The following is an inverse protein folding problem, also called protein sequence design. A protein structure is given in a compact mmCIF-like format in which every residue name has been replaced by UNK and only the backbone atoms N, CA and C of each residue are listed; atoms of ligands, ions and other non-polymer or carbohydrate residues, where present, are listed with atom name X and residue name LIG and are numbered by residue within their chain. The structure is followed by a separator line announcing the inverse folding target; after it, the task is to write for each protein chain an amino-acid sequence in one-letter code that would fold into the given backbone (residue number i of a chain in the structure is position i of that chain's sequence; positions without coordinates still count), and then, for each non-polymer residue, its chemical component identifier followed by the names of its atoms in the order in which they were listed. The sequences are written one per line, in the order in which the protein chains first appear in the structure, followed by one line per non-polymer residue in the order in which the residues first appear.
data_IF_940349068929
#
_entry.id   IF_940349068929
#
_cell.length_a   1.000
_cell.length_b   1.000
_cell.length_c   1.000
_cell.angle_alpha   90.00
_cell.angle_beta   90.00
_cell.angle_gamma   90.00
#
_symmetry.space_group_name_H-M   'P 1'
#
loop_
_entity.id
_entity.type
_entity.pdbx_description
1 polymer ?
#
# COMPACT_ATOMS: atom_id res chain seq x y z
N UNK A 1 -19.79 -36.60 -4.24
CA UNK A 1 -20.18 -35.71 -5.50
C UNK A 1 -20.96 -35.34 -5.41
N UNK A 2 -21.28 -33.81 -5.22
CA UNK A 2 -22.23 -33.09 -4.95
C UNK A 2 -22.59 -32.61 -6.36
N UNK A 3 -23.67 -33.03 -6.73
CA UNK A 3 -24.29 -32.52 -8.60
C UNK A 3 -24.80 -31.09 -8.17
N UNK A 4 -24.15 -30.01 -8.71
CA UNK A 4 -25.08 -28.77 -8.37
C UNK A 4 -25.84 -29.00 -10.05
N UNK A 5 -27.06 -28.74 -9.39
CA UNK A 5 -28.11 -29.67 -10.33
C UNK A 5 -28.44 -28.75 -11.39
N UNK A 6 -28.13 -27.57 -11.35
CA UNK A 6 -28.50 -26.51 -12.11
C UNK A 6 -27.38 -25.61 -13.00
N UNK A 7 -27.05 -25.37 -14.56
CA UNK A 7 -26.55 -25.08 -15.05
C UNK A 7 -26.55 -23.62 -14.89
N UNK A 8 -25.51 -22.63 -14.68
CA UNK A 8 -25.86 -21.14 -13.79
C UNK A 8 -26.21 -20.28 -15.47
N UNK A 9 -25.43 -20.97 -16.48
CA UNK A 9 -25.76 -19.95 -18.03
C UNK A 9 -27.59 -20.40 -18.07
N UNK A 10 -28.48 -21.22 -17.46
CA UNK A 10 -29.46 -21.74 -17.65
C UNK A 10 -30.54 -20.75 -16.84
N UNK A 11 -30.16 -19.70 -15.79
CA UNK A 11 -30.63 -19.81 -14.48
C UNK A 11 -30.05 -18.16 -14.42
N UNK A 12 -29.05 -17.54 -14.92
CA UNK A 12 -28.36 -16.37 -14.80
C UNK A 12 -28.40 -15.66 -16.35
N UNK A 13 -28.64 -14.49 -16.09
CA UNK A 13 -28.01 -13.52 -17.71
C UNK A 13 -26.35 -14.41 -18.12
N UNK A 14 -26.51 -14.52 -18.80
CA UNK A 14 -24.72 -14.13 -19.39
C UNK A 14 -23.78 -12.91 -19.33
N UNK A 15 -24.41 -11.28 -18.93
CA UNK A 15 -23.62 -10.15 -18.62
C UNK A 15 -23.85 -10.39 -17.44
N UNK A 16 -24.28 -11.12 -16.00
CA UNK A 16 -24.05 -11.00 -14.97
C UNK A 16 -23.01 -12.36 -14.70
N UNK A 17 -23.08 -13.79 -15.31
CA UNK A 17 -22.26 -14.81 -15.24
C UNK A 17 -20.84 -14.40 -15.38
N UNK A 18 -20.57 -13.67 -16.92
CA UNK A 18 -19.71 -12.46 -17.45
C UNK A 18 -18.88 -11.16 -15.92
N UNK A 19 -19.77 -10.86 -15.45
CA UNK A 19 -19.13 -10.09 -14.15
C UNK A 19 -19.22 -10.57 -13.26
N UNK A 20 -19.30 -11.61 -12.82
CA UNK A 20 -18.75 -12.89 -11.90
C UNK A 20 -17.37 -13.12 -12.17
N UNK A 21 -17.36 -13.79 -12.95
CA UNK A 21 -15.88 -13.90 -13.75
C UNK A 21 -14.79 -12.97 -14.01
N UNK A 22 -15.40 -11.55 -14.35
CA UNK A 22 -14.29 -10.49 -14.17
C UNK A 22 -14.24 -10.27 -13.11
N UNK A 23 -15.05 -9.97 -12.02
CA UNK A 23 -14.41 -9.67 -10.54
C UNK A 23 -13.64 -11.19 -10.12
N UNK A 24 -14.07 -12.20 -10.05
CA UNK A 24 -12.87 -13.21 -9.96
C UNK A 24 -11.74 -13.01 -10.24
N UNK A 25 -11.63 -12.64 -11.42
CA UNK A 25 -10.27 -12.16 -12.75
C UNK A 25 -9.60 -10.88 -11.87
N UNK A 26 -10.56 -10.25 -11.45
CA UNK A 26 -10.08 -8.81 -11.12
C UNK A 26 -9.21 -9.08 -9.22
N UNK A 27 -10.36 -9.98 -8.78
CA UNK A 27 -9.84 -9.97 -7.32
C UNK A 27 -8.58 -11.38 -7.17
N UNK A 28 -8.63 -11.89 -8.31
CA UNK A 28 -7.61 -13.54 -8.23
C UNK A 28 -6.18 -13.09 -8.47
N UNK A 29 -5.87 -12.04 -9.59
CA UNK A 29 -5.20 -11.30 -10.02
C UNK A 29 -3.94 -10.48 -9.40
N UNK A 30 -4.66 -9.78 -8.30
CA UNK A 30 -4.04 -8.70 -7.18
C UNK A 30 -4.36 -9.00 -5.85
N UNK A 31 -3.45 -9.73 -5.02
CA UNK A 31 -2.02 -9.30 -5.29
C UNK A 31 -0.85 -10.37 -5.39
N UNK A 32 -1.93 -12.01 -5.77
CA UNK A 32 -1.46 -13.30 -5.35
C UNK A 32 -0.97 -14.05 -7.47
N UNK A 33 0.02 -13.62 -7.82
CA UNK A 33 0.35 -14.29 -9.37
C UNK A 33 0.45 -15.84 -9.25
N UNK A 34 0.39 -16.08 -8.42
CA UNK A 34 0.54 -17.69 -7.93
C UNK A 34 -0.22 -18.51 -9.07
N UNK A 35 -1.26 -18.58 -9.99
CA UNK A 35 -1.48 -18.94 -10.82
C UNK A 35 -2.13 -18.85 -12.06
N UNK A 36 -1.79 -19.45 -13.05
CA UNK A 36 -2.60 -19.19 -14.48
C UNK A 36 -3.60 -18.83 -14.55
N UNK A 37 -4.31 -18.23 -14.51
CA UNK A 37 -5.54 -17.19 -14.78
C UNK A 37 -5.90 -16.97 -16.19
N UNK A 38 -5.12 -16.81 -16.73
CA UNK A 38 -4.68 -16.42 -18.26
C UNK A 38 -5.31 -18.01 -19.57
N UNK A 39 -5.42 -19.21 -18.55
CA UNK A 39 -5.79 -20.08 -18.85
C UNK A 39 -7.64 -20.31 -18.76
N UNK A 40 -8.16 -19.80 -17.74
CA UNK A 40 -9.73 -19.30 -17.39
C UNK A 40 -10.78 -19.93 -18.64
N UNK A 41 -10.44 -18.76 -19.70
CA UNK A 41 -11.68 -18.79 -20.56
C UNK A 41 -11.17 -20.14 -21.37
N UNK A 42 -10.14 -20.58 -21.56
CA UNK A 42 -9.60 -22.42 -22.05
C UNK A 42 -10.71 -23.41 -21.04
N UNK A 43 -10.67 -23.32 -19.65
CA UNK A 43 -10.84 -24.21 -18.76
C UNK A 43 -12.41 -23.98 -18.88
N UNK A 44 -13.12 -22.73 -18.90
CA UNK A 44 -14.78 -22.92 -19.17
C UNK A 44 -15.08 -23.44 -20.25
N UNK A 45 -14.43 -23.00 -21.10
CA UNK A 45 -14.66 -24.00 -22.88
C UNK A 45 -14.74 -25.49 -22.58
N UNK A 46 -13.80 -26.30 -21.66
CA UNK A 46 -14.06 -27.55 -21.69
C UNK A 46 -15.27 -28.34 -20.59
N UNK A 47 -16.37 -27.34 -20.16
CA UNK A 47 -16.99 -27.54 -18.95
C UNK A 47 -19.16 -28.16 -19.43
N UNK A 48 -19.10 -27.44 -20.38
CA UNK A 48 -19.84 -28.28 -22.05
C UNK A 48 -20.23 -26.99 -22.46
N UNK A 49 -20.74 -27.48 -23.95
CA UNK A 49 -21.17 -26.86 -25.33
C UNK A 49 -21.69 -25.80 -25.03
N UNK A 50 -22.66 -25.42 -23.79
CA UNK A 50 -23.09 -23.87 -23.27
C UNK A 50 -22.31 -22.86 -23.18
N UNK A 51 -21.28 -23.37 -22.18
CA UNK A 51 -19.98 -22.84 -21.51
C UNK A 51 -18.92 -22.31 -22.57
N UNK A 52 -19.23 -22.70 -23.49
CA UNK A 52 -18.25 -22.65 -24.61
C UNK A 52 -18.70 -22.01 -25.65
N UNK A 53 -19.95 -22.07 -25.50
CA UNK A 53 -20.16 -20.93 -26.54
C UNK A 53 -20.21 -19.60 -26.01
N UNK A 54 -20.45 -19.65 -24.64
CA UNK A 54 -21.13 -18.24 -24.05
C UNK A 54 -18.87 -17.82 -23.83
N UNK A 55 -18.20 -18.53 -23.34
CA UNK A 55 -17.11 -17.86 -23.26
C UNK A 55 -16.84 -17.56 -24.59
N UNK A 56 -16.80 -18.04 -25.61
CA UNK A 56 -16.43 -17.62 -27.51
C UNK A 56 -17.33 -15.65 -27.66
N UNK A 57 -18.08 -15.85 -26.75
CA UNK A 57 -19.88 -14.56 -26.92
C UNK A 57 -19.20 -13.80 -26.11
N UNK A 58 -17.94 -13.62 -25.19
CA UNK A 58 -17.55 -12.94 -24.42
C UNK A 58 -16.49 -12.41 -24.41
N UNK A 59 -15.82 -11.07 -25.15
CA UNK A 59 -14.69 -10.63 -25.36
C UNK A 59 -13.84 -10.19 -24.00
N UNK A 60 -14.26 -9.87 -22.79
CA UNK A 60 -14.26 -9.68 -22.20
C UNK A 60 -13.20 -10.81 -21.04
N UNK A 61 -13.86 -11.81 -21.30
CA UNK A 61 -13.14 -13.33 -20.65
C UNK A 61 -11.78 -13.52 -21.46
N UNK A 62 -11.01 -13.04 -22.72
CA UNK A 62 -10.01 -13.01 -23.41
C UNK A 62 -9.18 -11.75 -23.33
N UNK A 63 -9.42 -11.09 -22.52
CA UNK A 63 -9.11 -9.34 -21.98
C UNK A 63 -7.62 -9.43 -21.06
N UNK A 64 -7.85 -10.58 -20.45
CA UNK A 64 -6.91 -10.54 -19.04
C UNK A 64 -5.88 -11.52 -19.99
N UNK A 65 -4.51 -10.89 -20.31
CA UNK A 65 -3.32 -11.92 -20.60
C UNK A 65 -2.58 -11.91 -19.94
N UNK A 66 -1.68 -12.80 -19.33
CA UNK A 66 -0.25 -13.25 -18.81
C UNK A 66 0.52 -13.94 -19.52
N UNK A 67 1.57 -13.58 -19.90
CA UNK A 67 2.36 -13.67 -20.88
C UNK A 67 4.06 -13.40 -20.73
N UNK A 68 4.86 -14.89 -20.46
CA UNK A 68 6.29 -14.80 -20.48
C UNK A 68 6.56 -14.46 -22.10
N UNK A 69 7.50 -13.14 -22.39
CA UNK A 69 7.98 -13.12 -24.01
C UNK A 69 9.60 -13.44 -23.97
N UNK A 70 9.78 -14.48 -23.01
CA UNK A 70 11.43 -15.21 -23.54
C UNK A 70 11.20 -15.61 -24.30
N UNK A 71 12.65 -15.74 -25.13
CA UNK A 71 12.26 -16.42 -27.09
C UNK A 71 12.09 -18.03 -26.32
N UNK A 72 11.04 -18.58 -26.92
CA UNK A 72 10.97 -19.97 -27.29
C UNK A 72 9.67 -19.81 -25.76
N UNK A 73 9.27 -18.99 -25.12
CA UNK A 73 8.59 -19.15 -23.77
C UNK A 73 7.19 -18.96 -24.13
N UNK A 74 7.19 -18.26 -25.53
CA UNK A 74 5.34 -17.64 -25.66
C UNK A 74 5.13 -18.75 -26.56
N UNK A 75 3.97 -19.14 -26.13
CA UNK A 75 3.08 -20.10 -26.69
C UNK A 75 3.06 -19.40 -28.27
N UNK A 76 2.95 -20.39 -28.91
CA UNK A 76 2.73 -20.02 -30.65
C UNK A 76 2.51 -19.30 -30.81
N UNK A 77 3.23 -18.34 -31.08
CA UNK A 77 2.10 -16.59 -31.45
C UNK A 77 1.06 -16.64 -31.84
N UNK A 78 0.52 -17.63 -32.73
CA UNK A 78 -0.89 -17.98 -33.24
C UNK A 78 -1.47 -17.49 -32.23
N UNK A 79 -1.75 -18.34 -30.94
CA UNK A 79 -2.22 -18.69 -29.78
C UNK A 79 -2.84 -16.87 -29.47
N UNK A 80 -1.93 -16.49 -29.19
CA UNK A 80 -1.89 -14.71 -28.91
C UNK A 80 -2.60 -14.24 -29.81
N UNK A 81 -2.33 -14.08 -31.58
CA UNK A 81 -2.94 -13.43 -32.13
C UNK A 81 -4.64 -13.79 -31.47
N UNK A 82 -4.94 -15.22 -31.69
CA UNK A 82 -6.65 -15.42 -31.73
C UNK A 82 -6.52 -14.86 -30.46
N UNK A 83 -6.32 -14.57 -29.04
CA UNK A 83 -7.16 -14.28 -28.47
C UNK A 83 -7.05 -12.96 -28.13
N UNK A 84 -6.36 -12.15 -29.27
CA UNK A 84 -6.56 -10.76 -28.91
C UNK A 84 -7.58 -10.33 -30.27
N UNK A 85 -7.70 -11.10 -30.96
CA UNK A 85 -9.00 -11.40 -32.10
C UNK A 85 -10.19 -12.02 -30.99
N UNK A 86 -10.07 -12.58 -30.14
CA UNK A 86 -11.34 -13.09 -29.20
C UNK A 86 -11.71 -11.83 -28.63
N UNK A 87 -10.67 -11.13 -28.25
CA UNK A 87 -11.46 -10.00 -26.86
C UNK A 87 -11.67 -8.69 -27.58
N UNK A 88 -11.96 -8.93 -29.24
CA UNK A 88 -12.43 -7.73 -29.96
C UNK A 88 -12.07 -6.62 -29.58
N UNK A 89 -12.65 -5.42 -29.16
CA UNK A 89 -12.93 -3.90 -29.05
C UNK A 89 -12.73 -3.72 -27.31
N UNK A 90 -12.06 -4.66 -26.20
CA UNK A 90 -12.51 -4.73 -25.06
C UNK A 90 -11.45 -4.37 -24.28
N UNK A 91 -11.27 -3.82 -23.26
CA UNK A 91 -10.16 -3.06 -22.62
C UNK A 91 -9.24 -4.20 -22.03
N UNK A 92 -7.90 -4.04 -22.74
CA UNK A 92 -6.81 -5.47 -22.11
C UNK A 92 -6.21 -4.80 -20.90
N UNK A 93 -5.68 -5.70 -20.04
CA UNK A 93 -5.43 -6.66 -18.85
C UNK A 93 -4.14 -7.15 -18.69
N UNK A 94 -2.71 -6.33 -18.98
CA UNK A 94 -2.03 -7.47 -19.71
C UNK A 94 -0.71 -7.47 -18.04
N UNK A 95 -0.64 -8.48 -18.02
CA UNK A 95 0.98 -8.53 -16.99
C UNK A 95 2.02 -9.64 -18.56
N UNK A 96 3.14 -8.62 -18.38
CA UNK A 96 4.18 -9.10 -19.34
C UNK A 96 5.58 -9.15 -18.54
N UNK A 97 5.75 -10.70 -18.37
CA UNK A 97 7.08 -10.94 -18.55
C UNK A 97 8.02 -10.76 -19.70
N UNK A 98 9.56 -9.85 -19.45
CA UNK A 98 10.51 -9.84 -20.87
C UNK A 98 11.35 -10.44 -20.30
N UNK A 99 11.82 -11.51 -20.99
CA UNK A 99 13.21 -12.16 -20.19
C UNK A 99 13.94 -11.89 -21.65
N UNK A 100 15.22 -12.48 -20.73
CA UNK A 100 16.37 -12.32 -22.07
C UNK A 100 16.91 -13.85 -22.87
N UNK A 101 16.93 -13.83 -24.37
CA UNK A 101 16.72 -12.44 -25.21
C UNK A 101 14.81 -12.57 -25.07
N UNK A 102 14.26 -11.37 -25.45
CA UNK A 102 13.10 -11.21 -25.98
C UNK A 102 12.91 -11.46 -27.20
N UNK A 103 11.60 -12.14 -27.10
CA UNK A 103 10.39 -12.56 -28.92
C UNK A 103 9.83 -10.86 -28.97
N UNK A 104 10.41 -10.25 -29.51
CA UNK A 104 10.37 -9.27 -30.19
C UNK A 104 9.04 -9.50 -31.10
N UNK A 105 8.89 -10.18 -32.16
CA UNK A 105 7.10 -10.24 -32.77
C UNK A 105 5.98 -11.00 -31.84
N UNK A 106 6.30 -11.13 -30.55
CA UNK A 106 5.54 -11.25 -29.77
C UNK A 106 5.02 -10.06 -29.00
N UNK A 107 5.87 -9.42 -28.57
CA UNK A 107 6.02 -8.08 -28.10
C UNK A 107 5.20 -6.71 -29.22
N UNK A 108 5.83 -6.68 -30.70
CA UNK A 108 4.89 -5.85 -31.59
C UNK A 108 3.35 -6.54 -31.83
N UNK A 109 3.04 -7.37 -31.46
CA UNK A 109 1.70 -8.12 -31.55
C UNK A 109 0.84 -7.33 -30.06
N UNK A 110 1.36 -7.35 -29.01
CA UNK A 110 0.84 -6.68 -28.23
C UNK A 110 1.10 -5.19 -28.30
N UNK A 111 2.09 -4.44 -28.87
CA UNK A 111 1.53 -3.17 -28.10
C UNK A 111 1.25 -2.86 -29.31
N UNK A 112 0.57 -3.08 -30.70
CA UNK A 112 -0.23 -3.15 -31.99
C UNK A 112 -1.31 -2.62 -31.22
N UNK A 113 -1.52 -3.23 -29.79
CA UNK A 113 -3.09 -3.14 -29.35
C UNK A 113 -2.83 -2.32 -27.93
N UNK A 114 -2.25 -1.33 -28.31
CA UNK A 114 -1.54 -0.43 -26.88
C UNK A 114 -2.71 0.50 -26.68
N UNK A 115 -3.56 0.92 -27.45
CA UNK A 115 -4.83 1.57 -27.56
C UNK A 115 -5.83 1.30 -26.31
N UNK A 116 -6.35 -0.12 -26.77
CA UNK A 116 -6.98 -0.48 -25.51
C UNK A 116 -6.14 -1.49 -24.17
N UNK A 117 -5.54 -1.22 -24.00
CA UNK A 117 -4.72 -1.45 -23.23
C UNK A 117 -4.95 -0.23 -21.35
N UNK A 118 -5.34 -1.36 -21.10
CA UNK A 118 -6.49 -0.21 -19.63
C UNK A 118 -5.10 -0.82 -18.17
N UNK A 119 -4.78 -1.54 -18.15
CA UNK A 119 -3.77 -2.07 -17.10
C UNK A 119 -3.09 -2.62 -17.80
N UNK A 120 -1.40 -2.07 -17.55
CA UNK A 120 -0.03 -2.71 -17.95
C UNK A 120 0.45 -3.03 -17.04
N UNK A 121 1.10 -4.05 -16.56
CA UNK A 121 2.18 -4.83 -15.43
C UNK A 121 3.62 -5.43 -16.82
N UNK A 122 4.57 -4.35 -16.52
CA UNK A 122 5.68 -5.02 -17.65
C UNK A 122 6.85 -5.91 -16.28
N UNK A 123 7.28 -6.47 -16.11
CA UNK A 123 8.03 -7.88 -15.64
C UNK A 123 9.62 -7.69 -16.38
N UNK A 124 10.56 -6.34 -16.46
CA UNK A 124 11.66 -6.46 -17.61
C UNK A 124 13.04 -6.46 -17.15
N UNK A 125 13.71 -7.73 -17.67
CA UNK A 125 15.10 -8.79 -17.50
C UNK A 125 15.47 -8.33 -18.60
N UNK A 126 15.08 -7.32 -19.88
CA UNK A 126 15.72 -7.06 -21.27
C UNK A 126 15.18 -6.31 -21.54
N UNK A 127 15.87 -4.76 -21.63
CA UNK A 127 15.12 -3.36 -22.48
C UNK A 127 15.74 -4.11 -24.36
N UNK A 128 16.72 -4.45 -24.83
CA UNK A 128 16.47 -4.80 -26.41
C UNK A 128 15.98 -4.78 -27.13
N UNK A 129 14.58 -4.92 -26.40
CA UNK A 129 13.13 -3.97 -27.46
C UNK A 129 12.46 -3.13 -27.70
N UNK A 130 13.41 -1.52 -26.75
CA UNK A 130 12.00 -0.32 -26.51
C UNK A 130 12.08 -0.03 -27.81
N UNK A 131 12.93 -0.24 -28.29
CA UNK A 131 12.64 0.27 -30.13
C UNK A 131 11.68 -0.05 -30.68
N UNK A 132 10.79 -1.05 -30.04
CA UNK A 132 9.77 -1.46 -30.68
C UNK A 132 8.00 -1.26 -29.93
N UNK A 133 8.61 -0.35 -29.11
CA UNK A 133 7.19 0.53 -28.26
C UNK A 133 7.06 1.62 -29.38
N UNK A 134 5.67 1.61 -30.21
CA UNK A 134 5.46 2.58 -30.86
C UNK A 134 4.84 4.26 -29.19
N UNK A 135 5.59 5.17 -29.71
CA UNK A 135 5.70 6.12 -28.61
C UNK A 135 4.21 6.78 -29.08
N UNK A 136 3.23 6.35 -29.72
CA UNK A 136 1.80 6.56 -29.56
C UNK A 136 0.93 5.47 -29.06
N UNK A 137 -0.16 5.76 -27.92
CA UNK A 137 -0.86 4.18 -27.73
C UNK A 137 -1.62 3.80 -26.84
N UNK A 138 -0.89 4.86 -25.66
CA UNK A 138 -1.65 4.19 -24.64
C UNK A 138 -3.05 5.51 -24.22
N UNK A 139 -3.87 5.61 -24.76
CA UNK A 139 -4.83 6.25 -24.86
C UNK A 139 -5.88 6.22 -23.74
N UNK A 140 -6.17 4.66 -23.39
CA UNK A 140 -7.23 4.13 -22.33
C UNK A 140 -6.12 3.24 -21.02
N UNK A 141 -4.89 3.73 -20.98
CA UNK A 141 -3.94 2.78 -19.94
C UNK A 141 -4.51 4.19 -18.55
N UNK A 142 -4.78 3.85 -17.41
CA UNK A 142 -5.07 4.01 -16.11
C UNK A 142 -4.40 3.66 -15.41
N UNK A 143 -3.72 2.24 -15.49
CA UNK A 143 -2.29 1.21 -14.26
C UNK A 143 -1.29 1.03 -15.15
N UNK A 144 -0.17 1.44 -15.00
CA UNK A 144 0.87 1.33 -14.99
C UNK A 144 1.89 0.51 -13.84
N UNK A 145 1.99 -0.56 -14.13
CA UNK A 145 3.33 -1.48 -13.39
C UNK A 145 4.36 -1.54 -14.03
N UNK A 146 5.54 -1.25 -13.35
CA UNK A 146 7.00 -1.62 -13.78
C UNK A 146 7.74 -2.68 -12.84
N UNK A 147 8.62 -3.51 -13.40
CA UNK A 147 9.36 -4.37 -12.21
C UNK A 147 10.67 -4.60 -12.97
N UNK A 148 11.61 -4.07 -13.12
CA UNK A 148 12.69 -4.38 -13.48
C UNK A 148 14.28 -5.01 -12.95
N UNK A 149 13.63 -5.79 -11.48
CA UNK A 149 14.51 -6.56 -10.39
C UNK A 149 15.66 -5.72 -10.12
N UNK A 150 16.43 -6.46 -9.91
CA UNK A 150 17.26 -5.57 -8.65
C UNK A 150 18.96 -5.64 -9.76
N UNK A 151 18.65 -5.80 -11.18
CA UNK A 151 20.02 -5.16 -12.46
C UNK A 151 19.78 -3.52 -12.52
N UNK A 152 20.43 -2.81 -12.58
CA UNK A 152 20.95 -1.62 -13.49
C UNK A 152 20.51 -1.55 -14.44
N UNK A 153 19.47 -1.47 -15.50
CA UNK A 153 19.00 -1.93 -16.07
C UNK A 153 19.42 -0.23 -17.73
N UNK A 154 20.19 -0.03 -18.71
CA UNK A 154 20.39 1.02 -18.80
C UNK A 154 19.42 1.82 -19.74
N UNK A 155 18.86 2.20 -19.57
CA UNK A 155 17.64 3.65 -20.22
C UNK A 155 16.39 3.49 -19.81
N UNK A 156 16.01 3.09 -18.73
CA UNK A 156 14.62 2.37 -18.53
C UNK A 156 13.46 4.22 -18.70
N UNK A 157 14.44 5.13 -18.49
CA UNK A 157 13.84 6.46 -18.53
C UNK A 157 13.31 6.41 -19.87
N UNK A 158 13.33 5.74 -21.07
CA UNK A 158 12.71 5.31 -22.22
C UNK A 158 11.09 4.87 -21.71
N UNK A 159 11.26 3.88 -20.47
CA UNK A 159 9.37 3.45 -20.01
C UNK A 159 8.76 4.78 -20.16
N UNK A 160 9.87 5.82 -19.51
CA UNK A 160 8.82 7.49 -19.45
C UNK A 160 8.00 7.80 -20.77
N UNK A 161 8.03 7.22 -21.64
CA UNK A 161 7.08 7.69 -23.08
C UNK A 161 5.85 6.85 -22.69
N UNK A 162 5.74 5.68 -22.19
CA UNK A 162 4.35 4.97 -21.81
C UNK A 162 4.07 5.73 -20.71
N UNK A 163 4.63 6.45 -20.01
CA UNK A 163 3.82 7.62 -18.96
C UNK A 163 3.58 8.99 -19.71
N UNK A 164 4.49 9.85 -20.58
CA UNK A 164 3.44 10.53 -21.28
C UNK A 164 2.79 10.41 -22.48
N UNK A 165 2.49 9.01 -22.82
CA UNK A 165 1.66 8.72 -24.15
C UNK A 165 0.14 8.32 -23.32
N UNK A 166 0.16 8.65 -21.96
CA UNK A 166 -1.45 7.71 -20.95
C UNK A 166 -2.01 8.88 -20.44
N UNK A 167 -2.37 9.74 -21.38
CA UNK A 167 -3.35 10.96 -20.77
C UNK A 167 -4.94 10.37 -19.68
N UNK A 168 -4.64 9.31 -19.35
CA UNK A 168 -5.78 8.80 -18.16
C UNK A 168 -5.26 7.81 -17.27
N UNK A 169 -3.73 7.91 -17.08
CA UNK A 169 -2.97 7.44 -16.04
C UNK A 169 -3.09 7.81 -14.69
N UNK A 170 -3.80 6.90 -14.25
CA UNK A 170 -4.21 7.51 -12.54
C UNK A 170 -3.59 6.88 -11.40
N UNK A 171 -2.48 5.47 -11.66
CA UNK A 171 -2.18 4.51 -11.02
C UNK A 171 -0.58 4.45 -11.54
N UNK A 172 0.35 4.76 -10.87
CA UNK A 172 1.69 4.00 -11.11
C UNK A 172 2.51 3.12 -9.73
N UNK A 173 3.16 1.94 -10.29
CA UNK A 173 3.53 1.41 -9.56
C UNK A 173 5.55 1.18 -10.69
N UNK A 174 6.28 1.78 -9.47
CA UNK A 174 7.99 1.81 -10.63
C UNK A 174 8.81 0.90 -9.32
N UNK A 175 8.67 -0.24 -9.74
CA UNK A 175 9.76 -1.42 -8.70
C UNK A 175 11.34 -1.51 -9.77
N UNK A 176 11.93 -0.14 -9.91
CA UNK A 176 12.75 0.07 -10.66
C UNK A 176 13.81 0.37 -9.93
N UNK A 177 15.44 0.10 -10.21
CA UNK A 177 16.60 0.92 -9.66
C UNK A 177 16.78 2.31 -10.44
N UNK A 178 16.79 2.43 -11.26
CA UNK A 178 16.43 3.60 -12.40
C UNK A 178 15.06 4.27 -12.00
N UNK A 179 15.54 5.80 -12.27
CA UNK A 179 14.50 6.59 -12.34
C UNK A 179 13.85 6.54 -13.53
N UNK A 180 12.61 6.64 -13.06
CA UNK A 180 11.24 7.18 -13.70
C UNK A 180 11.05 7.84 -15.17
N UNK A 181 11.94 8.78 -14.86
CA UNK A 181 12.25 9.78 -15.74
C UNK A 181 10.94 11.15 -15.50
N UNK A 182 11.06 12.30 -16.75
CA UNK A 182 10.03 13.61 -16.37
C UNK A 182 8.88 12.23 -16.37
N UNK A 183 8.24 12.77 -15.08
CA UNK A 183 6.57 12.01 -14.28
C UNK A 183 5.67 13.87 -15.16
N UNK A 184 6.42 14.34 -15.23
CA UNK A 184 5.95 16.02 -15.18
C UNK A 184 5.45 15.90 -16.07
N UNK A 185 4.83 15.45 -17.30
CA UNK A 185 4.00 15.84 -18.59
C UNK A 185 2.38 15.25 -18.24
N UNK A 186 2.48 14.00 -17.44
CA UNK A 186 1.21 13.28 -16.73
C UNK A 186 0.87 13.35 -15.09
N UNK A 187 1.98 13.82 -14.56
CA UNK A 187 1.70 13.56 -12.87
C UNK A 187 0.21 14.49 -12.21
N UNK A 188 0.48 14.87 -13.33
CA UNK A 188 -0.98 16.19 -12.73
C UNK A 188 -2.16 14.94 -12.54
N UNK A 189 -2.19 14.10 -13.40
CA UNK A 189 -3.45 12.83 -13.11
C UNK A 189 -2.93 12.06 -12.37
N UNK A 190 -2.13 11.91 -11.85
CA UNK A 190 -1.72 10.82 -10.67
C UNK A 190 -2.70 10.87 -9.25
N UNK A 191 -3.17 9.91 -9.17
CA UNK A 191 -3.69 9.76 -7.61
C UNK A 191 -3.17 8.57 -7.15
N UNK A 192 -2.56 7.76 -7.57
CA UNK A 192 -1.27 6.56 -6.62
C UNK A 192 0.31 6.69 -7.39
N UNK A 193 1.29 6.78 -6.80
CA UNK A 193 2.32 6.43 -7.01
C UNK A 193 2.78 5.92 -5.82
N UNK A 194 3.55 4.51 -6.10
CA UNK A 194 4.53 3.59 -5.61
C UNK A 194 5.61 3.62 -6.18
N UNK A 195 7.03 4.02 -5.51
CA UNK A 195 8.35 4.12 -6.07
C UNK A 195 8.79 3.39 -4.96
N UNK A 196 9.70 2.33 -5.56
CA UNK A 196 10.94 1.61 -4.77
C UNK A 196 12.20 1.77 -5.48
N UNK A 197 12.76 2.75 -5.11
CA UNK A 197 13.97 3.77 -5.06
C UNK A 197 15.14 2.67 -4.58
N UNK A 198 16.46 2.30 -5.62
CA UNK A 198 17.66 2.16 -4.84
C UNK A 198 18.58 3.58 -4.57
N UNK A 199 19.02 3.49 -6.30
CA UNK A 199 20.26 4.79 -6.55
C UNK A 199 19.23 6.28 -6.39
N UNK A 200 18.27 5.99 -6.47
CA UNK A 200 17.77 7.75 -6.74
C UNK A 200 17.74 8.30 -5.21
N UNK A 201 18.71 9.43 -5.49
CA UNK A 201 18.28 10.37 -4.12
C UNK A 201 17.26 10.75 -3.89
N UNK A 202 16.86 11.50 -2.93
CA UNK A 202 15.60 11.89 -2.25
C UNK A 202 14.89 12.97 -3.12
N UNK A 203 16.06 14.22 -3.42
CA UNK A 203 15.70 15.31 -4.32
C UNK A 203 15.35 15.23 -5.71
N UNK A 204 15.18 13.56 -6.36
CA UNK A 204 14.63 13.44 -7.52
C UNK A 204 13.80 12.48 -7.21
N UNK A 205 13.13 11.94 -5.83
CA UNK A 205 11.74 11.59 -5.71
C UNK A 205 11.08 12.55 -5.36
N UNK A 206 11.64 13.96 -5.18
CA UNK A 206 10.88 15.20 -4.37
C UNK A 206 10.17 16.17 -5.98
N UNK A 207 11.22 15.80 -6.83
CA UNK A 207 10.93 16.35 -8.36
C UNK A 207 9.55 15.74 -8.67
N UNK A 208 9.69 14.39 -8.78
CA UNK A 208 8.16 13.49 -9.10
C UNK A 208 7.34 14.16 -8.18
N UNK A 209 7.23 13.87 -7.11
CA UNK A 209 6.17 14.60 -6.26
C UNK A 209 5.35 15.71 -6.58
N UNK A 210 6.57 16.98 -6.82
CA UNK A 210 6.04 17.86 -7.38
C UNK A 210 5.21 18.32 -8.78
N UNK A 211 5.79 17.47 -9.80
CA UNK A 211 5.17 17.01 -10.81
C UNK A 211 3.68 16.48 -10.77
N UNK A 212 3.24 15.74 -9.30
CA UNK A 212 1.77 14.96 -9.22
C UNK A 212 1.35 15.73 -8.04
N UNK A 213 0.56 17.14 -8.21
CA UNK A 213 -0.13 17.84 -7.18
C UNK A 213 -1.44 16.90 -6.57
N UNK A 214 -1.72 15.97 -7.75
CA UNK A 214 -2.98 15.25 -6.86
C UNK A 214 -3.18 14.05 -6.60
N UNK A 215 -1.96 14.27 -6.12
CA UNK A 215 -1.53 12.43 -5.64
C UNK A 215 -2.32 12.35 -3.88
N UNK A 216 -3.31 11.26 -3.84
CA UNK A 216 -4.17 10.51 -2.97
C UNK A 216 -3.25 9.99 -1.85
N UNK A 217 -2.62 8.91 -2.77
CA UNK A 217 -1.78 7.78 -1.80
C UNK A 217 -0.01 7.46 -2.63
N UNK A 218 0.80 7.72 -1.63
CA UNK A 218 1.82 7.35 -2.22
C UNK A 218 2.98 6.37 -1.41
N UNK A 219 3.19 5.55 -1.87
CA UNK A 219 4.31 4.86 -1.53
C UNK A 219 5.50 5.26 -1.79
N UNK A 220 6.65 5.53 -0.97
CA UNK A 220 8.06 5.32 -1.28
C UNK A 220 9.15 4.86 -0.30
N UNK A 221 9.57 3.61 -1.02
CA UNK A 221 10.51 2.72 -0.49
C UNK A 221 12.28 3.36 -0.98
N UNK A 222 13.17 3.53 0.02
CA UNK A 222 14.45 3.61 -0.43
C UNK A 222 15.30 2.57 -0.30
N UNK A 223 15.89 1.71 -1.01
CA UNK A 223 17.04 0.59 -1.07
C UNK A 223 17.72 1.24 -1.21
N UNK A 224 19.17 0.52 0.05
CA UNK A 224 20.78 0.49 -0.08
C UNK A 224 21.14 1.69 0.71
N UNK A 225 22.60 1.57 0.58
CA UNK A 225 23.27 2.73 1.62
C UNK A 225 23.70 3.76 0.35
N UNK A 226 23.78 5.16 0.40
CA UNK A 226 24.22 5.87 -0.69
C UNK A 226 25.12 6.61 0.72
N UNK A 227 25.84 7.56 0.35
CA UNK A 227 26.22 8.57 0.98
C UNK A 227 25.58 9.39 0.93
N UNK A 228 25.05 9.98 2.10
CA UNK A 228 23.92 11.05 2.61
C UNK A 228 24.53 12.17 1.68
N UNK A 229 23.79 12.71 1.34
CA UNK A 229 23.96 13.97 0.61
C UNK A 229 23.06 14.82 1.16
N UNK A 230 23.48 15.89 2.09
CA UNK A 230 22.45 16.51 2.75
C UNK A 230 21.68 17.63 1.61
N UNK A 231 20.29 16.65 1.98
CA UNK A 231 19.56 18.07 0.94
C UNK A 231 19.46 18.76 1.14
N UNK A 232 19.74 20.00 0.57
CA UNK A 232 19.31 21.86 1.45
C UNK A 232 17.98 21.94 1.57
N UNK A 233 17.45 22.76 2.11
CA UNK A 233 16.07 23.07 2.42
C UNK A 233 15.47 23.24 1.37
N UNK A 234 14.74 22.60 0.52
CA UNK A 234 13.95 23.09 -0.82
C UNK A 234 12.75 23.17 -0.16
N UNK A 235 11.76 24.48 -0.91
CA UNK A 235 10.50 24.99 -0.44
C UNK A 235 9.95 23.58 -0.47
N UNK A 236 8.83 23.88 0.57
CA UNK A 236 8.09 22.78 0.54
C UNK A 236 6.73 22.58 0.07
N UNK A 237 6.78 21.72 -0.78
CA UNK A 237 5.51 21.50 -1.71
C UNK A 237 4.24 20.90 -1.45
N UNK A 238 3.33 21.27 -1.62
CA UNK A 238 1.95 21.01 -1.04
C UNK A 238 1.36 20.13 -2.00
N UNK A 239 1.19 19.04 -1.45
CA UNK A 239 0.26 17.75 -1.94
C UNK A 239 -1.19 17.82 -1.39
N UNK A 240 -2.20 19.11 -1.56
CA UNK A 240 -3.20 19.05 -1.19
C UNK A 240 -3.86 17.95 -0.77
N UNK A 241 -4.60 16.87 -2.16
CA UNK A 241 -4.67 15.58 -1.73
C UNK A 241 -4.53 14.34 -1.29
N UNK A 242 -3.13 14.64 -0.74
CA UNK A 242 -2.87 13.20 -0.06
C UNK A 242 -3.16 13.56 0.92
N UNK A 243 -4.03 11.77 1.09
CA UNK A 243 -4.40 11.06 2.44
C UNK A 243 -3.44 10.20 2.96
N UNK A 244 -2.74 9.37 1.84
CA UNK A 244 -2.35 8.04 2.54
C UNK A 244 -0.67 8.60 2.41
N UNK A 245 0.33 8.09 3.14
CA UNK A 245 1.95 8.26 2.40
C UNK A 245 2.56 7.16 3.76
N UNK A 246 3.23 6.14 2.38
CA UNK A 246 3.74 5.17 3.40
C UNK A 246 5.27 5.14 3.29
N UNK A 247 6.31 5.34 3.85
CA UNK A 247 7.60 6.03 3.75
C UNK A 247 8.59 4.61 4.49
N UNK A 248 9.56 3.76 3.33
CA UNK A 248 9.92 2.47 4.20
C UNK A 248 11.67 2.95 3.60
N UNK A 249 12.70 2.75 4.67
CA UNK A 249 13.87 3.18 3.98
C UNK A 249 14.98 3.72 5.46
N UNK A 250 15.64 4.60 5.07
CA UNK A 250 16.98 5.14 5.78
C UNK A 250 16.61 6.51 6.02
N UNK A 251 18.18 7.28 6.25
CA UNK A 251 17.76 9.13 6.21
C UNK A 251 17.21 9.50 5.19
N UNK A 252 17.15 9.38 4.25
CA UNK A 252 16.52 10.07 3.12
C UNK A 252 14.99 9.98 2.90
N UNK A 253 14.82 9.59 4.18
CA UNK A 253 12.96 9.83 4.49
C UNK A 253 12.41 11.18 5.11
N UNK A 254 14.07 11.55 5.96
CA UNK A 254 13.51 12.58 6.29
C UNK A 254 13.88 14.04 5.34
N UNK A 255 13.92 14.17 4.29
CA UNK A 255 13.99 15.00 3.19
C UNK A 255 12.52 15.22 2.71
N UNK A 256 11.93 13.97 2.73
CA UNK A 256 10.16 13.72 2.02
C UNK A 256 9.72 14.18 3.51
N UNK A 257 10.10 13.88 4.67
CA UNK A 257 8.86 14.69 5.70
C UNK A 257 9.28 15.89 5.83
N UNK A 258 10.64 16.94 6.13
CA UNK A 258 10.68 17.70 5.82
C UNK A 258 9.78 18.78 4.48
N UNK A 259 10.06 18.01 3.11
CA UNK A 259 9.91 19.05 2.44
C UNK A 259 7.95 18.74 2.10
N UNK A 260 7.46 17.76 2.25
CA UNK A 260 5.74 17.86 2.23
C UNK A 260 4.56 18.46 3.12
N UNK A 261 3.95 19.21 2.54
CA UNK A 261 2.83 19.41 3.32
C UNK A 261 1.53 18.96 3.02
N UNK A 262 0.57 17.74 3.47
CA UNK A 262 0.24 17.63 3.62
C UNK A 262 -1.33 17.69 4.24
N UNK A 263 -2.33 18.63 4.01
CA UNK A 263 -3.11 19.19 4.69
C UNK A 263 -4.41 17.98 5.15
N UNK A 264 -4.70 17.07 3.97
CA UNK A 264 -5.43 15.77 4.46
C UNK A 264 -5.29 14.65 4.46
N UNK A 265 -4.05 14.83 4.75
CA UNK A 265 -2.96 13.34 5.48
C UNK A 265 -3.80 12.69 6.49
N UNK A 266 -4.57 11.55 6.33
CA UNK A 266 -5.23 10.88 7.29
C UNK A 266 -4.51 9.88 7.97
N UNK A 267 -3.43 8.95 7.25
CA UNK A 267 -2.52 7.95 6.96
C UNK A 267 -1.19 8.52 7.01
N UNK A 268 -0.18 8.02 8.19
CA UNK A 268 1.00 8.33 7.97
C UNK A 268 1.82 6.48 8.30
N UNK A 269 2.70 5.86 7.38
CA UNK A 269 3.20 4.60 7.52
C UNK A 269 4.80 4.82 7.12
N UNK A 270 5.48 4.82 8.47
CA UNK A 270 7.30 4.64 8.32
C UNK A 270 8.03 3.63 8.77
N UNK A 271 8.31 3.16 8.19
CA UNK A 271 9.30 2.18 8.37
C UNK A 271 10.69 2.48 8.08
N UNK A 272 11.33 2.57 9.49
CA UNK A 272 12.88 2.57 9.14
C UNK A 272 14.22 1.48 9.11
N UNK A 273 14.42 1.21 7.77
CA UNK A 273 15.53 -0.01 7.93
C UNK A 273 16.67 0.31 8.44
N UNK A 274 16.98 1.70 8.72
CA UNK A 274 19.08 2.13 9.07
C UNK A 274 19.21 1.58 10.58
N UNK A 275 20.33 1.66 11.25
CA UNK A 275 20.43 2.15 12.37
C UNK A 275 20.59 3.92 12.15
N UNK A 276 21.45 4.34 11.47
CA UNK A 276 22.08 5.57 11.39
C UNK A 276 21.15 6.40 10.82
N UNK A 277 21.37 7.82 11.39
CA UNK A 277 20.76 8.87 11.08
C UNK A 277 19.43 9.75 11.08
N UNK A 278 19.09 8.65 12.32
CA UNK A 278 17.50 8.81 12.90
C UNK A 278 17.40 10.23 13.79
N UNK A 279 18.75 10.95 14.04
CA UNK A 279 18.88 12.69 14.96
C UNK A 279 17.91 13.26 14.20
N UNK A 280 17.76 13.69 13.16
CA UNK A 280 16.74 14.51 12.49
C UNK A 280 15.53 14.03 12.20
N UNK A 281 15.11 12.59 11.95
CA UNK A 281 14.06 12.27 11.94
C UNK A 281 12.82 12.39 12.49
N UNK A 282 12.53 12.69 14.26
CA UNK A 282 11.68 12.85 14.57
C UNK A 282 11.49 14.78 14.34
N UNK A 283 12.41 15.44 14.61
CA UNK A 283 11.99 16.99 13.99
C UNK A 283 11.43 17.04 12.36
N UNK A 284 12.19 16.13 11.33
CA UNK A 284 11.34 15.67 10.19
C UNK A 284 9.68 15.86 10.60
N UNK A 285 9.81 14.67 10.96
CA UNK A 285 8.58 14.09 11.19
C UNK A 285 7.56 14.92 11.85
N UNK A 286 8.00 15.78 13.17
CA UNK A 286 6.96 17.06 13.32
C UNK A 286 6.54 18.38 12.21
N UNK A 287 7.79 18.25 11.57
CA UNK A 287 7.77 18.93 9.93
C UNK A 287 5.98 18.99 9.48
N UNK A 288 6.00 17.63 9.10
CA UNK A 288 5.05 17.15 8.14
C UNK A 288 3.65 16.93 9.30
N UNK A 289 3.98 16.69 10.25
CA UNK A 289 2.50 16.36 11.08
C UNK A 289 1.83 18.21 11.60
N UNK A 290 2.46 19.48 11.62
CA UNK A 290 2.16 20.55 11.25
C UNK A 290 1.80 21.01 10.71
N UNK A 291 1.51 20.63 9.46
CA UNK A 291 0.92 20.38 8.01
C UNK A 291 -0.27 19.70 8.02
N UNK A 292 -0.69 18.47 8.86
CA UNK A 292 -1.91 17.71 8.67
C UNK A 292 -2.41 17.12 9.94
N UNK A 293 -3.04 18.30 10.16
CA UNK A 293 -4.06 18.02 11.47
C UNK A 293 -5.31 16.66 11.08
N UNK A 294 -5.47 16.29 10.22
CA UNK A 294 -6.39 15.32 10.00
C UNK A 294 -5.86 14.06 10.33
N UNK A 295 -4.50 13.46 10.55
CA UNK A 295 -3.93 12.73 10.98
C UNK A 295 -4.95 11.27 11.43
N UNK A 296 -5.22 10.43 11.35
CA UNK A 296 -6.14 9.62 11.97
C UNK A 296 -5.64 8.26 12.19
N UNK A 297 -4.16 7.95 11.60
CA UNK A 297 -3.50 6.65 11.37
C UNK A 297 -2.20 7.00 11.53
N UNK A 298 -1.39 6.29 12.19
CA UNK A 298 0.06 6.66 12.56
C UNK A 298 0.57 5.42 12.46
N UNK A 299 1.75 4.83 11.98
CA UNK A 299 2.71 3.78 12.34
C UNK A 299 3.75 4.35 12.08
N UNK A 300 4.94 3.74 12.93
CA UNK A 300 5.94 4.03 13.56
C UNK A 300 6.75 3.07 13.37
N UNK A 301 7.51 1.89 12.88
CA UNK A 301 8.08 1.33 12.97
C UNK A 301 9.37 0.99 12.58
N UNK A 302 10.46 0.84 13.45
CA UNK A 302 11.57 1.18 14.31
C UNK A 302 12.43 2.45 13.78
N UNK A 303 11.13 3.44 13.92
CA UNK A 303 11.42 4.98 13.85
C UNK A 303 11.82 5.49 15.03
N UNK A 304 11.26 5.63 15.88
CA UNK A 304 11.20 6.31 17.25
C UNK A 304 12.88 5.61 17.93
N UNK A 305 13.09 6.64 18.67
CA UNK A 305 14.37 6.69 19.29
C UNK A 305 14.48 7.07 20.98
N UNK A 306 13.29 7.48 21.35
CA UNK A 306 13.29 7.82 22.72
C UNK A 306 11.53 8.14 23.20
N UNK A 307 11.23 8.03 24.25
CA UNK A 307 9.94 7.44 24.83
C UNK A 307 9.29 9.25 24.69
N UNK A 308 10.06 10.46 25.02
CA UNK A 308 9.82 11.51 24.49
C UNK A 308 8.97 12.18 23.04
N UNK A 309 10.21 11.56 22.47
CA UNK A 309 9.46 11.44 21.29
C UNK A 309 8.27 10.76 21.00
N UNK A 310 7.97 9.72 21.17
CA UNK A 310 6.72 9.08 21.28
C UNK A 310 5.46 10.16 21.80
N UNK A 311 5.73 10.72 23.28
CA UNK A 311 4.98 11.12 23.47
C UNK A 311 4.43 12.75 23.38
N UNK A 312 5.74 13.35 22.60
CA UNK A 312 5.57 14.57 21.61
C UNK A 312 4.86 14.27 20.60
N UNK A 313 4.83 13.30 19.89
CA UNK A 313 3.22 13.14 18.39
C UNK A 313 2.38 12.80 19.33
N UNK A 314 2.04 11.91 20.27
CA UNK A 314 0.92 11.56 20.97
C UNK A 314 0.41 12.99 21.23
N UNK A 315 1.05 13.74 21.94
CA UNK A 315 0.89 15.06 22.93
C UNK A 315 -0.07 16.18 21.33
N UNK A 316 0.70 16.30 20.14
CA UNK A 316 0.46 17.05 19.27
C UNK A 316 -0.87 16.43 18.10
N UNK A 317 -1.23 15.50 18.15
CA UNK A 317 -2.26 14.77 17.18
C UNK A 317 -3.34 14.27 17.63
N UNK A 318 -4.25 15.08 18.19
CA UNK A 318 -5.71 14.16 18.79
C UNK A 318 -5.84 13.61 18.21
N UNK A 319 -6.40 14.03 17.31
CA UNK A 319 -7.49 13.33 15.84
C UNK A 319 -6.85 11.40 15.74
N UNK A 320 -5.67 10.85 16.51
CA UNK A 320 -5.62 9.63 16.39
C UNK A 320 -6.44 8.56 16.64
N UNK A 321 -6.67 7.89 15.45
CA UNK A 321 -7.66 6.60 16.04
C UNK A 321 -6.27 4.95 15.72
N UNK A 322 -5.81 5.21 15.20
CA UNK A 322 -5.05 4.56 14.82
C UNK A 322 -3.58 4.45 15.18
N UNK A 323 -3.04 3.72 16.24
CA UNK A 323 -1.70 4.26 16.35
C UNK A 323 -0.71 3.03 16.87
N UNK A 324 -0.06 3.10 15.47
CA UNK A 324 0.96 1.61 15.75
C UNK A 324 2.87 2.19 15.85
N UNK A 325 3.42 1.81 17.10
CA UNK A 325 4.44 1.87 17.21
C UNK A 325 5.34 0.30 17.38
N UNK A 326 6.64 0.22 16.87
CA UNK A 326 7.20 -0.89 16.24
C UNK A 326 8.73 -0.69 16.35
N UNK A 327 9.10 -1.60 18.13
CA UNK A 327 10.37 -1.33 17.85
C UNK A 327 11.37 -2.06 17.75
N UNK A 328 12.70 -1.63 17.60
CA UNK A 328 13.69 -2.91 17.58
C UNK A 328 14.01 -4.36 18.64
N UNK A 329 13.80 -5.47 18.37
CA UNK A 329 13.50 -6.77 19.53
C UNK A 329 14.69 -5.67 21.12
N UNK A 330 15.74 -5.60 20.52
CA UNK A 330 17.27 -4.85 21.56
C UNK A 330 16.65 -3.68 22.43
N UNK A 331 15.93 -2.55 21.35
CA UNK A 331 15.81 -1.70 22.59
C UNK A 331 14.59 -2.02 23.25
N UNK A 332 15.30 -1.58 24.51
CA UNK A 332 14.36 -1.40 25.63
C UNK A 332 14.25 -0.22 26.31
N UNK A 333 12.87 0.01 27.09
CA UNK A 333 12.59 1.38 27.40
C UNK A 333 11.57 2.37 26.39
N UNK A 334 11.38 1.81 25.06
CA UNK A 334 11.07 3.18 24.28
C UNK A 334 9.56 3.29 24.84
N UNK A 335 9.17 2.37 25.18
CA UNK A 335 7.13 2.23 25.58
C UNK A 335 7.60 1.71 27.19
N UNK A 336 7.43 3.14 28.34
CA UNK A 336 6.99 2.56 29.80
C UNK A 336 5.81 3.25 30.20
N UNK A 337 6.08 2.93 31.50
CA UNK A 337 5.24 3.60 32.23
C UNK A 337 4.90 5.19 31.82
N UNK A 338 5.70 6.19 31.67
CA UNK A 338 5.00 7.59 31.17
C UNK A 338 3.81 7.37 29.76
N UNK A 339 4.46 6.72 28.84
CA UNK A 339 3.49 6.39 27.87
C UNK A 339 2.33 5.75 28.41
N UNK A 340 1.94 5.11 29.04
CA UNK A 340 0.86 4.58 29.21
C UNK A 340 0.11 5.33 29.97
N UNK A 341 0.75 5.96 31.19
CA UNK A 341 -0.22 6.82 31.93
C UNK A 341 -0.68 8.31 31.00
N UNK A 342 0.27 8.62 30.30
CA UNK A 342 -0.20 9.72 29.02
C UNK A 342 -1.47 8.82 28.77
N UNK A 343 -1.39 8.08 28.26
CA UNK A 343 -2.52 7.27 27.45
C UNK A 343 -4.10 7.07 28.28
N UNK A 344 -3.69 7.15 29.46
CA UNK A 344 -4.21 6.42 30.67
C UNK A 344 -5.74 7.59 31.07
N UNK A 345 -7.03 7.80 31.10
CA UNK A 345 -7.87 8.78 30.78
C UNK A 345 -7.86 9.29 32.80
N UNK A 346 -7.52 10.05 32.99
CA UNK A 346 -7.17 10.86 33.97
C UNK A 346 -8.53 11.65 34.80
N UNK A 347 -9.68 11.67 34.38
CA UNK A 347 -11.24 12.29 34.68
C UNK A 347 -11.39 13.70 34.00
N UNK A 348 -10.15 14.22 33.48
CA UNK A 348 -9.95 15.86 32.98
C UNK A 348 -11.02 15.48 31.34
N UNK A 349 -11.58 16.38 31.00
CA UNK A 349 -12.38 16.96 30.16
C UNK A 349 -10.97 16.46 28.57
N UNK A 350 -10.01 17.02 29.09
CA UNK A 350 -8.98 17.09 28.18
C UNK A 350 -7.15 16.21 28.42
N UNK A 351 -8.31 14.71 27.74
CA UNK A 351 -7.32 13.79 27.76
C UNK A 351 -6.39 13.52 26.36
N UNK A 352 -5.63 13.09 26.47
CA UNK A 352 -5.05 12.57 24.79
C UNK A 352 -5.34 11.99 23.96
N UNK A 353 -5.17 11.77 22.55
CA UNK A 353 -6.21 10.76 21.78
C UNK A 353 -7.59 10.05 22.24
N UNK A 354 -8.56 11.32 22.29
CA UNK A 354 -9.75 11.12 22.56
C UNK A 354 -10.83 9.61 21.83
N UNK A 355 -9.74 9.56 19.74
CA UNK A 355 -10.57 9.07 19.29
C UNK A 355 -9.66 7.85 19.28
N UNK A 356 -8.90 7.42 19.98
CA UNK A 356 -8.18 6.41 20.07
C UNK A 356 -8.74 5.24 20.33
N UNK A 357 -8.86 4.54 18.77
CA UNK A 357 -9.60 2.88 18.88
C UNK A 357 -8.59 1.76 18.62
N UNK A 358 -7.70 1.64 18.10
CA UNK A 358 -6.69 0.52 18.09
C UNK A 358 -5.02 1.21 18.54
N UNK A 359 -4.62 0.52 19.59
CA UNK A 359 -3.27 0.79 20.07
C UNK A 359 -2.17 -0.84 19.42
N UNK A 360 -1.13 -0.45 18.55
CA UNK A 360 -0.13 -1.67 18.55
C UNK A 360 1.26 -1.24 19.14
N UNK A 361 1.56 -1.99 19.83
CA UNK A 361 3.00 -1.48 20.29
C UNK A 361 3.46 -2.69 20.15
N UNK A 362 5.01 -3.01 20.03
CA UNK A 362 5.12 -4.26 19.61
C UNK A 362 7.39 -4.15 19.91
N UNK A 363 7.77 -4.66 20.37
CA UNK A 363 9.07 -4.84 21.11
C UNK A 363 9.32 -3.65 21.55
N UNK A 364 9.98 -3.50 22.68
CA UNK A 364 10.56 -2.33 23.63
C UNK A 364 9.44 -1.36 24.55
N UNK A 365 8.56 -3.09 24.90
CA UNK A 365 7.81 -2.55 26.34
C UNK A 365 8.35 -2.43 27.90
N UNK A 366 8.42 -1.65 28.69
CA UNK A 366 9.22 -1.70 30.08
C UNK A 366 8.35 -1.25 30.81
N UNK A 367 6.63 -2.17 30.78
CA UNK A 367 6.01 -1.47 31.89
C UNK A 367 5.04 -2.31 32.54
N UNK A 368 4.90 -2.65 33.98
CA UNK A 368 4.05 -3.01 34.81
C UNK A 368 2.79 -3.43 34.18
N UNK A 369 2.34 -4.52 34.43
CA UNK A 369 0.82 -4.94 34.24
C UNK A 369 0.21 -4.51 34.76
N UNK A 370 -0.42 -3.67 35.84
CA UNK A 370 -1.52 -2.79 36.30
C UNK A 370 -1.32 -1.97 35.92
N UNK A 371 -0.21 -1.04 35.15
CA UNK A 371 -0.42 -0.08 34.48
C UNK A 371 -0.86 -0.20 32.94
N UNK A 372 -0.80 -1.11 32.80
CA UNK A 372 -1.07 -0.79 31.33
C UNK A 372 -3.23 -2.09 31.48
N UNK A 373 -3.05 -2.58 32.21
CA UNK A 373 -4.02 -2.68 32.56
C UNK A 373 -5.17 -1.29 33.25
N UNK A 374 -4.47 -0.74 33.84
CA UNK A 374 -5.25 0.75 34.00
C UNK A 374 -5.17 1.14 33.39
N UNK A 375 -4.83 1.55 32.02
CA UNK A 375 -5.23 2.44 30.58
C UNK A 375 -6.26 1.48 30.17
N UNK A 376 -5.82 0.56 29.94
CA UNK A 376 -6.78 -0.22 29.02
C UNK A 376 -8.30 0.33 29.89
N UNK A 377 -8.92 -0.35 31.23
CA UNK A 377 -10.19 -0.36 32.07
C UNK A 377 -10.67 1.33 31.62
N UNK A 378 -9.96 2.64 31.84
CA UNK A 378 -9.99 3.93 32.08
C UNK A 378 -10.49 4.42 30.73
N UNK A 379 -10.17 3.87 29.54
CA UNK A 379 -10.95 3.94 28.05
C UNK A 379 -12.24 2.98 27.45
N UNK A 380 -12.03 1.96 28.34
CA UNK A 380 -13.33 1.05 28.11
C UNK A 380 -14.67 1.58 29.18
N UNK A 381 -14.34 2.63 30.15
CA UNK A 381 -15.34 3.06 30.79
C UNK A 381 -16.18 3.78 30.03
N UNK A 382 -17.38 3.67 30.06
CA UNK A 382 -18.16 4.78 28.98
C UNK A 382 -17.83 6.17 30.25
N UNK A 383 -17.78 7.46 29.62
CA UNK A 383 -18.06 8.88 30.44
C UNK A 383 -19.60 8.78 31.32
N UNK A 384 -19.52 9.04 32.42
CA UNK A 384 -21.08 9.21 32.91
C UNK A 384 -21.55 10.24 32.29
N UNK A 385 -22.79 9.68 31.77
CA UNK A 385 -23.93 10.22 30.56
C UNK A 385 -24.66 11.58 31.26
N UNK A 386 -24.29 12.12 32.19
CA UNK A 386 -25.12 12.96 33.07
C UNK A 386 -25.78 14.29 32.65
N UNK A 387 -25.01 15.00 31.69
CA UNK A 387 -25.53 16.12 31.03
C UNK A 387 -25.14 15.72 29.22
N UNK A 388 -26.16 15.20 28.87
CA UNK A 388 -26.67 14.89 27.22
C UNK A 388 -27.29 15.74 26.32
N UNK A 389 -27.01 17.31 26.49
CA UNK A 389 -27.22 18.16 25.63
C UNK A 389 -26.19 18.92 24.62
N UNK A 390 -24.87 18.67 24.72
CA UNK A 390 -23.91 19.06 23.57
C UNK A 390 -23.39 18.43 22.57
N UNK A 391 -23.47 18.67 21.38
CA UNK A 391 -22.74 18.06 20.50
C UNK A 391 -20.99 17.63 20.17
N UNK A 392 -20.65 17.15 21.50
CA UNK A 392 -19.44 17.10 21.87
C UNK A 392 -19.02 15.65 21.08
N UNK A 393 -17.57 16.09 20.68
CA UNK A 393 -16.91 14.50 20.03
C UNK A 393 -17.12 13.21 20.20
N UNK A 394 -17.45 12.37 20.04
CA UNK A 394 -17.59 11.18 20.34
C UNK A 394 -16.57 10.90 20.95
N UNK A 395 -16.46 10.58 22.12
CA UNK A 395 -15.18 9.57 22.95
C UNK A 395 -15.06 8.45 22.20
N UNK A 396 -14.36 7.87 22.09
CA UNK A 396 -14.31 6.17 21.09
C UNK A 396 -13.85 5.76 22.55
N UNK A 397 -14.26 4.12 22.48
CA UNK A 397 -13.95 3.15 23.05
C UNK A 397 -12.92 2.39 22.35
N UNK A 398 -11.74 2.06 22.95
CA UNK A 398 -10.73 0.90 22.47
C UNK A 398 -11.03 0.05 22.26
N UNK A 399 -11.00 -0.19 20.55
CA UNK A 399 -11.61 -1.69 20.21
C UNK A 399 -10.68 -2.63 20.02
N UNK A 400 -9.26 -2.43 19.57
CA UNK A 400 -8.01 -3.18 20.04
C UNK A 400 -7.17 -3.12 20.28
N UNK A 401 -5.98 -4.03 20.94
CA UNK A 401 -4.91 -3.58 21.42
C UNK A 401 -3.92 -4.81 21.43
N UNK A 402 -2.86 -4.59 20.35
CA UNK A 402 -1.97 -5.54 20.53
C UNK A 402 -0.56 -4.83 21.03
N UNK A 403 -0.36 -5.85 21.95
CA UNK A 403 1.36 -5.67 23.10
C UNK A 403 1.97 -7.04 22.72
N UNK A 404 2.98 -6.64 22.02
CA UNK A 404 3.97 -7.97 21.80
C UNK A 404 5.59 -7.26 22.21
N UNK A 405 6.28 -8.49 22.76
CA UNK A 405 7.72 -8.42 23.47
C UNK A 405 7.50 -7.76 24.64
N UNK A 406 6.51 -7.58 25.29
CA UNK A 406 6.90 -7.72 27.20
C UNK A 406 6.96 -8.81 27.40
N UNK A 407 7.28 -8.86 28.50
CA UNK A 407 7.06 -9.61 30.23
C UNK A 407 5.90 -10.75 30.07
N UNK A 408 5.34 -11.52 30.43
CA UNK A 408 4.02 -12.17 30.02
C UNK A 408 3.83 -11.78 31.50
N UNK A 409 2.48 -11.41 31.43
CA UNK A 409 1.26 -10.90 32.76
C UNK A 409 1.04 -11.49 33.89
N UNK A 410 1.07 -11.36 35.10
CA UNK A 410 0.69 -12.35 36.29
C UNK A 410 -0.90 -12.69 35.72
N UNK A 411 -1.32 -14.19 35.90
CA UNK A 411 -2.28 -15.34 35.67
C UNK A 411 -3.33 -13.84 36.06
N UNK A 412 -3.38 -13.29 37.68
CA UNK A 412 -4.43 -12.44 37.92
C UNK A 412 -4.72 -11.39 37.00
N UNK A 413 -3.71 -11.00 36.39
CA UNK A 413 -3.92 -9.83 35.23
C UNK A 413 -4.79 -10.19 34.53
N UNK A 414 -4.33 -11.08 33.39
CA UNK A 414 -4.55 -11.81 32.51
C UNK A 414 -5.97 -12.06 32.69
N UNK A 415 -6.78 -12.74 33.76
CA UNK A 415 -8.72 -12.62 34.26
C UNK A 415 -8.98 -12.49 34.61
N UNK A 416 -8.65 -11.01 34.68
CA UNK A 416 -9.06 -9.12 34.88
C UNK A 416 -9.56 -8.51 33.38
N UNK A 417 -8.29 -8.47 32.54
CA UNK A 417 -8.54 -8.24 31.08
C UNK A 417 -9.35 -9.08 30.62
N UNK A 418 -9.02 -10.42 30.46
CA UNK A 418 -10.33 -11.32 29.60
C UNK A 418 -11.87 -11.03 30.38
N UNK A 419 -12.25 -10.53 31.46
CA UNK A 419 -13.53 -10.58 31.65
C UNK A 419 -13.63 -8.59 30.95
N UNK A 420 -12.95 -8.19 30.98
CA UNK A 420 -12.69 -6.75 30.23
C UNK A 420 -13.07 -6.91 29.17
N UNK A 421 -12.49 -7.95 28.22
CA UNK A 421 -12.73 -8.25 26.72
C UNK A 421 -14.26 -8.57 26.22
N UNK A 422 -14.82 -9.24 27.32
CA UNK A 422 -15.56 -10.30 27.29
C UNK A 422 -17.35 -9.37 27.72
N UNK A 423 -16.89 -8.36 28.32
CA UNK A 423 -17.86 -7.18 28.60
C UNK A 423 -17.93 -6.39 27.80
N UNK A 424 -16.82 -5.81 26.92
CA UNK A 424 -16.92 -4.57 26.33
C UNK A 424 -16.40 -4.93 24.86
N UNK A 425 -16.42 -6.24 24.16
CA UNK A 425 -15.77 -6.54 22.85
C UNK A 425 -14.46 -6.29 22.43
N UNK A 426 -13.52 -5.42 23.42
CA UNK A 426 -12.07 -5.25 23.24
C UNK A 426 -11.11 -6.62 22.63
N UNK A 427 -11.21 -6.43 21.57
CA UNK A 427 -9.53 -7.72 20.93
C UNK A 427 -8.25 -6.93 21.79
N UNK A 428 -7.95 -8.25 22.31
CA UNK A 428 -6.44 -8.27 22.47
C UNK A 428 -5.68 -8.98 21.99
N UNK A 429 -4.36 -9.25 21.45
CA UNK A 429 -3.71 -9.98 20.63
C UNK A 429 -2.16 -9.69 21.46
N UNK A 430 -1.38 -10.81 21.14
CA UNK A 430 0.02 -10.60 21.62
C UNK A 430 0.49 -11.54 22.95
N UNK A 431 1.60 -11.82 22.89
CA UNK A 431 2.76 -12.62 23.28
C UNK A 431 2.33 -12.56 25.10
N UNK A 432 1.36 -11.58 26.16
CA UNK A 432 1.52 -11.68 27.47
C UNK A 432 -0.29 -12.48 27.42
N UNK A 433 -1.07 -12.43 26.61
CA UNK A 433 -1.83 -13.18 26.32
C UNK A 433 -1.65 -14.52 26.04
N UNK A 434 -1.04 -15.24 24.86
CA UNK A 434 -0.90 -16.39 24.40
C UNK A 434 0.48 -17.05 25.72
N UNK A 435 -0.50 -18.27 26.75
CA UNK A 435 -0.32 -19.21 27.47
C UNK A 435 -0.90 -20.17 27.92
N UNK A 436 -0.66 -20.90 26.45
CA UNK A 436 -0.47 -22.38 26.54
C UNK A 436 -0.72 -23.15 24.52
#
# INVERSE_FOLDING_TARGET
MIIFQTDPLTALPHELVGYIFDLWLVDSIYPDITYSHSQLPVLLCLVSKSWRDFVYASPLLWSHIIIDVSKGAVPALHALKKRLQRSQIAPLFLDIVVGEPSDRDALRVLFAESSRFHHLTLSILDLSWRSDILAQGFTQLTKFTVHTGFQVLPHVDTLGMILSSAPRLRYVKWHSMDDPGPVAVNGHQLHFLHLTVIHTPATRVLDVLVACPHLRDVVIRFYGEHEYIHIPPRERMRLPELRSLVLDGNRDLTGVLRSVQAPLLSRLDIHWRSFNGREDGLEALHSLLEYSPHLEEIALCRFLETEEGLISILTTNRNLVILTVVSEPYRKRLITRKTFQFLTRQGQEDYPLPQLEKLVFRNALDVEDVVVLRMIESRMALPDDTDSTSRSRRTCILNSVCLSGCKRMAAETISRLEAVCQESGLKVEGGFVEGS
#
